data_IF_031086898629
#
_entry.id   IF_031086898629
#
_cell.length_a   1.000
_cell.length_b   1.000
_cell.length_c   1.000
_cell.angle_alpha   90.00
_cell.angle_beta   90.00
_cell.angle_gamma   90.00
#
_symmetry.space_group_name_H-M   'P 1'
#
loop_
_entity.id
_entity.type
_entity.pdbx_description
1 polymer ?
#
# COMPACT_ATOMS: atom_id res chain seq x y z
N UNK A 1 5.13 -19.41 -101.28
CA UNK A 1 4.56 -19.54 -99.69
C UNK A 1 5.83 -19.62 -98.71
N UNK A 2 5.81 -19.00 -97.76
CA UNK A 2 6.68 -19.38 -96.08
C UNK A 2 5.96 -19.10 -95.30
N UNK A 3 6.41 -19.91 -94.72
CA UNK A 3 5.71 -20.40 -93.30
C UNK A 3 6.62 -19.45 -92.15
N UNK A 4 6.02 -18.97 -91.48
CA UNK A 4 6.62 -18.46 -90.19
C UNK A 4 5.95 -19.05 -88.85
N UNK A 5 6.92 -20.08 -88.54
CA UNK A 5 7.16 -20.54 -86.82
C UNK A 5 6.27 -19.75 -86.18
N UNK A 6 5.38 -20.10 -85.17
CA UNK A 6 4.45 -19.37 -83.72
C UNK A 6 5.64 -20.25 -82.79
N UNK A 7 6.37 -19.29 -82.18
CA UNK A 7 7.09 -19.49 -80.57
C UNK A 7 6.11 -19.18 -79.76
N UNK A 8 6.11 -20.16 -78.91
CA UNK A 8 4.77 -19.39 -77.98
C UNK A 8 5.48 -19.16 -76.38
N UNK A 9 5.91 -17.71 -76.05
CA UNK A 9 6.74 -17.20 -75.08
C UNK A 9 6.15 -16.31 -74.63
N UNK A 10 5.01 -16.52 -73.93
CA UNK A 10 4.52 -15.72 -72.81
C UNK A 10 3.55 -15.97 -71.54
N UNK A 11 3.20 -17.08 -71.66
CA UNK A 11 2.77 -18.18 -70.32
C UNK A 11 3.27 -18.18 -69.24
N UNK A 12 4.45 -18.61 -69.21
CA UNK A 12 4.85 -19.35 -68.31
C UNK A 12 5.46 -17.93 -67.39
N UNK A 13 5.66 -16.71 -67.37
CA UNK A 13 6.33 -15.78 -67.06
C UNK A 13 5.16 -15.18 -65.83
N UNK A 14 3.53 -15.78 -65.73
CA UNK A 14 2.34 -15.30 -65.06
C UNK A 14 1.95 -16.14 -64.14
N UNK A 15 2.21 -17.53 -64.55
CA UNK A 15 2.20 -19.24 -63.79
C UNK A 15 3.56 -18.84 -62.29
N UNK A 16 4.87 -18.06 -62.58
CA UNK A 16 5.43 -17.99 -62.15
C UNK A 16 5.41 -17.28 -60.64
N UNK A 17 4.70 -16.05 -61.19
CA UNK A 17 4.30 -14.98 -60.57
C UNK A 17 3.77 -15.17 -59.09
N UNK A 18 2.72 -15.96 -59.33
CA UNK A 18 1.77 -16.17 -58.72
C UNK A 18 2.17 -17.68 -57.59
N UNK A 19 2.85 -18.01 -58.41
CA UNK A 19 3.16 -19.35 -57.26
C UNK A 19 4.21 -19.04 -55.94
N UNK A 20 4.86 -17.59 -56.71
CA UNK A 20 6.13 -17.01 -55.71
C UNK A 20 5.34 -15.97 -54.85
N UNK A 21 3.91 -15.77 -54.60
CA UNK A 21 3.29 -15.19 -54.09
C UNK A 21 2.05 -16.00 -52.87
N UNK A 22 2.46 -17.05 -52.79
CA UNK A 22 1.88 -17.84 -52.12
C UNK A 22 2.74 -18.37 -51.24
N UNK A 23 3.87 -18.65 -51.13
CA UNK A 23 5.00 -19.28 -50.38
C UNK A 23 5.24 -18.17 -48.99
N UNK A 24 4.61 -16.83 -49.37
CA UNK A 24 4.92 -16.26 -47.80
C UNK A 24 3.82 -15.69 -46.87
N UNK A 25 3.03 -16.76 -46.68
CA UNK A 25 2.22 -16.80 -45.59
C UNK A 25 3.09 -16.96 -44.22
N UNK A 26 4.26 -16.24 -44.27
CA UNK A 26 4.77 -15.93 -43.08
C UNK A 26 3.69 -16.05 -41.79
N UNK A 27 3.48 -17.00 -40.66
CA UNK A 27 2.52 -17.14 -39.51
C UNK A 27 3.04 -15.80 -39.19
N UNK A 28 3.25 -14.60 -38.78
CA UNK A 28 2.95 -13.68 -37.96
C UNK A 28 2.65 -14.30 -36.52
N UNK A 29 3.66 -14.77 -35.45
CA UNK A 29 3.52 -15.08 -34.48
C UNK A 29 3.16 -13.74 -33.65
N UNK A 30 1.94 -13.31 -33.90
CA UNK A 30 1.43 -12.12 -32.94
C UNK A 30 1.63 -12.67 -31.54
N UNK A 31 2.56 -12.12 -30.20
CA UNK A 31 2.94 -12.17 -29.35
C UNK A 31 2.06 -12.58 -28.38
N UNK A 32 2.07 -14.03 -27.81
CA UNK A 32 0.80 -14.34 -27.36
C UNK A 32 1.31 -14.67 -25.68
N UNK A 33 2.12 -13.38 -24.97
CA UNK A 33 2.62 -13.42 -24.10
C UNK A 33 1.63 -11.69 -24.06
N UNK A 34 0.73 -12.02 -23.18
CA UNK A 34 0.33 -10.30 -22.67
C UNK A 34 1.03 -10.26 -21.92
N UNK A 35 1.95 -8.87 -21.70
CA UNK A 35 2.89 -8.56 -20.97
C UNK A 35 1.82 -7.43 -20.10
N UNK A 36 1.88 -7.71 -18.69
CA UNK A 36 1.17 -6.64 -18.03
C UNK A 36 1.60 -5.27 -17.76
N UNK A 37 0.80 -4.25 -17.82
CA UNK A 37 1.52 -2.69 -17.45
C UNK A 37 0.81 -2.50 -16.71
N UNK A 38 1.60 -1.93 -15.20
CA UNK A 38 1.74 -1.30 -14.25
C UNK A 38 1.60 0.24 -14.11
N UNK A 39 0.76 0.95 -14.31
CA UNK A 39 0.57 2.37 -13.91
C UNK A 39 1.22 3.15 -12.23
N UNK A 40 1.91 3.89 -11.74
CA UNK A 40 1.61 4.60 -11.34
C UNK A 40 0.54 5.85 -11.08
N UNK A 41 -0.06 5.71 -10.28
CA UNK A 41 -1.32 6.55 -10.38
C UNK A 41 -1.62 7.85 -9.99
N UNK A 42 -0.03 8.69 -9.15
CA UNK A 42 0.07 9.88 -8.74
C UNK A 42 1.41 10.10 -8.93
N UNK A 43 1.85 11.68 -8.22
CA UNK A 43 3.22 11.77 -7.57
C UNK A 43 3.19 12.56 -6.70
N UNK A 44 4.60 13.06 -6.32
CA UNK A 44 4.40 13.78 -4.88
C UNK A 44 3.57 15.03 -4.55
N UNK A 45 3.33 16.05 -5.38
CA UNK A 45 2.20 16.84 -5.33
C UNK A 45 1.44 16.59 -6.00
N UNK A 46 0.80 15.50 -6.04
CA UNK A 46 -0.55 15.14 -7.14
C UNK A 46 -2.02 16.03 -6.87
N UNK A 47 -1.80 17.37 -6.89
CA UNK A 47 -3.12 18.17 -6.49
C UNK A 47 -3.98 18.29 -7.70
N UNK A 48 -5.25 18.09 -8.07
CA UNK A 48 -6.19 18.49 -9.12
C UNK A 48 -6.79 19.72 -9.12
N UNK A 49 -6.90 20.94 -9.32
CA UNK A 49 -7.86 21.81 -8.84
C UNK A 49 -9.40 21.65 -9.50
N UNK A 50 -9.88 20.51 -10.34
CA UNK A 50 -10.84 20.33 -10.81
C UNK A 50 -11.77 19.13 -9.80
N UNK A 51 -10.50 18.57 -9.30
CA UNK A 51 -10.57 17.43 -8.06
C UNK A 51 -10.43 17.58 -6.52
N UNK A 52 -10.51 18.67 -5.95
CA UNK A 52 -9.93 19.28 -5.06
C UNK A 52 -10.34 18.41 -3.82
N UNK A 53 -9.19 17.61 -3.21
CA UNK A 53 -9.06 16.28 -2.73
C UNK A 53 -9.53 15.01 -2.74
N UNK A 54 -9.65 14.95 -4.20
CA UNK A 54 -10.98 13.67 -4.50
C UNK A 54 -9.90 12.81 -5.78
N UNK A 55 -8.86 12.77 -5.62
CA UNK A 55 -8.15 12.01 -6.75
C UNK A 55 -8.31 10.88 -7.36
N UNK A 56 -9.06 10.18 -6.29
CA UNK A 56 -10.38 8.83 -6.17
C UNK A 56 -11.10 9.12 -8.00
N UNK A 57 -12.04 9.98 -7.29
CA UNK A 57 -12.68 10.70 -8.38
C UNK A 57 -12.12 10.94 -9.91
N UNK A 58 -11.38 11.81 -10.07
CA UNK A 58 -10.10 11.33 -11.28
C UNK A 58 -9.64 10.30 -11.91
N UNK A 59 -8.91 9.71 -11.08
CA UNK A 59 -8.77 8.13 -11.10
C UNK A 59 -9.87 7.61 -12.15
N UNK A 60 -11.36 7.69 -11.16
CA UNK A 60 -12.36 6.64 -11.75
C UNK A 60 -12.62 7.12 -13.24
N UNK A 61 -12.55 8.72 -13.84
CA UNK A 61 -13.06 9.22 -14.64
C UNK A 61 -11.75 8.68 -16.39
N UNK A 62 -10.77 8.81 -15.58
CA UNK A 62 -9.51 8.37 -16.40
C UNK A 62 -9.81 6.85 -16.55
N UNK A 63 -10.30 6.29 -16.05
CA UNK A 63 -10.27 4.35 -16.24
C UNK A 63 -10.52 4.21 -17.94
N UNK A 64 -11.45 4.30 -18.36
CA UNK A 64 -11.61 4.28 -19.98
C UNK A 64 -10.03 4.42 -20.42
N UNK A 65 -9.55 6.01 -20.48
CA UNK A 65 -8.45 5.68 -21.35
C UNK A 65 -7.45 5.03 -21.21
N UNK A 66 -7.20 5.09 -19.90
CA UNK A 66 -6.04 3.87 -19.40
C UNK A 66 -6.22 2.39 -19.71
N UNK A 67 -7.33 2.08 -20.07
CA UNK A 67 -7.72 0.53 -20.44
C UNK A 67 -7.39 0.73 -21.93
N UNK A 68 -7.41 2.01 -22.65
CA UNK A 68 -7.74 1.83 -24.01
C UNK A 68 -6.13 2.03 -24.42
N UNK A 69 -5.07 2.45 -23.70
CA UNK A 69 -3.60 3.03 -23.60
C UNK A 69 -2.92 1.65 -23.15
N UNK A 70 -3.52 0.49 -22.66
CA UNK A 70 -3.20 -0.59 -22.56
C UNK A 70 -2.49 -1.24 -20.86
N UNK A 71 -3.19 0.01 -20.11
CA UNK A 71 -2.91 -0.17 -18.99
C UNK A 71 -3.80 -1.34 -18.23
N UNK A 72 -3.02 -2.30 -17.68
CA UNK A 72 -4.07 -3.30 -16.63
C UNK A 72 -4.06 -3.31 -15.25
N UNK A 73 -3.05 -2.70 -14.51
CA UNK A 73 -2.99 -2.30 -13.09
C UNK A 73 -3.12 -1.11 -12.93
N UNK A 74 -3.00 -0.13 -12.14
CA UNK A 74 -3.00 0.66 -11.24
C UNK A 74 -2.70 0.78 -9.95
N UNK A 75 -1.01 1.75 -9.81
CA UNK A 75 -0.87 1.81 -8.70
C UNK A 75 -1.19 3.03 -7.92
N UNK A 76 -2.17 3.05 -6.80
CA UNK A 76 -2.85 3.98 -6.28
C UNK A 76 -2.26 4.47 -4.89
N UNK A 77 -2.16 5.61 -4.27
CA UNK A 77 -1.43 6.75 -3.08
C UNK A 77 -1.73 5.88 -2.06
N UNK A 78 -1.24 5.99 -0.85
CA UNK A 78 -2.05 5.17 0.65
C UNK A 78 -2.93 5.73 0.89
N UNK A 79 -4.17 4.73 0.79
CA UNK A 79 -5.55 5.69 1.12
C UNK A 79 -5.56 6.24 2.66
N UNK A 80 -4.89 5.26 3.69
CA UNK A 80 -5.53 5.82 4.71
C UNK A 80 -5.12 6.93 5.89
N UNK A 81 -5.91 7.04 6.83
CA UNK A 81 -5.41 8.58 7.07
C UNK A 81 -4.26 9.19 7.87
N UNK A 82 -3.56 10.67 7.49
CA UNK A 82 -2.11 10.78 7.89
C UNK A 82 -2.49 11.59 8.59
N UNK A 83 -1.06 12.07 9.39
CA UNK A 83 -0.82 12.80 10.36
C UNK A 83 -0.99 14.45 9.83
N UNK A 84 -1.48 15.41 10.62
CA UNK A 84 -1.61 16.66 10.48
C UNK A 84 -0.67 17.64 10.65
N UNK A 85 0.98 16.98 10.76
CA UNK A 85 1.87 17.89 11.25
C UNK A 85 3.00 18.31 9.97
N UNK A 86 2.92 19.09 9.04
CA UNK A 86 4.00 19.53 8.05
C UNK A 86 2.55 19.13 6.70
N UNK A 87 1.94 18.04 6.55
CA UNK A 87 1.34 18.03 5.24
C UNK A 87 -0.22 18.44 5.68
N UNK A 88 -1.28 19.61 5.53
CA UNK A 88 -2.54 19.10 5.79
C UNK A 88 -3.80 19.14 5.23
N UNK A 89 -4.20 17.35 6.00
CA UNK A 89 -5.18 16.99 5.42
C UNK A 89 -5.25 16.41 3.86
N UNK A 90 -5.96 17.03 3.34
CA UNK A 90 -6.10 16.96 1.68
C UNK A 90 -4.53 17.42 0.91
N UNK A 91 -4.01 18.03 1.81
CA UNK A 91 -2.44 17.84 1.50
C UNK A 91 -1.38 16.92 1.72
N UNK A 92 -1.52 16.08 2.61
CA UNK A 92 -0.58 14.94 2.68
C UNK A 92 -0.74 13.33 1.70
N UNK A 93 0.51 13.17 0.90
CA UNK A 93 0.77 12.42 -0.40
C UNK A 93 0.12 10.92 0.20
N UNK A 94 0.35 10.39 1.40
CA UNK A 94 -0.16 9.23 1.94
C UNK A 94 1.34 8.77 2.91
N UNK A 95 2.53 9.00 2.99
CA UNK A 95 3.88 8.43 3.54
C UNK A 95 4.04 8.78 5.16
N UNK A 96 2.97 9.53 5.90
CA UNK A 96 2.81 9.86 7.46
C UNK A 96 1.89 9.11 7.84
N UNK A 97 1.76 7.44 7.77
CA UNK A 97 0.42 7.37 8.31
C UNK A 97 -0.47 7.23 9.83
N UNK A 98 -1.48 7.44 10.27
CA UNK A 98 -1.93 7.49 11.46
C UNK A 98 -2.89 6.72 11.91
N UNK A 99 -3.90 6.49 11.24
CA UNK A 99 -5.11 5.07 11.43
C UNK A 99 -5.22 4.54 10.22
N UNK A 100 -4.29 3.28 10.18
CA UNK A 100 -4.50 2.52 9.09
C UNK A 100 -6.09 1.72 9.04
N UNK A 101 -6.78 2.22 9.88
CA UNK A 101 -8.39 1.31 9.74
C UNK A 101 -8.98 3.14 9.36
N UNK A 102 -8.82 3.94 9.04
CA UNK A 102 -9.60 5.30 8.76
C UNK A 102 -9.28 5.45 7.47
N UNK A 103 -10.11 5.23 6.18
CA UNK A 103 -9.75 5.32 4.86
C UNK A 103 -10.47 6.97 4.40
N UNK A 104 -10.52 7.49 4.91
CA UNK A 104 -11.03 8.84 4.84
C UNK A 104 -12.87 8.78 5.06
N UNK A 105 -13.07 8.32 6.42
CA UNK A 105 -14.77 8.02 6.74
C UNK A 105 -14.34 8.39 7.82
N UNK A 106 -13.69 9.05 8.77
CA UNK A 106 -13.61 9.01 10.29
C UNK A 106 -13.36 10.49 10.41
N UNK A 107 -13.81 11.12 11.82
CA UNK A 107 -13.38 12.54 11.84
C UNK A 107 -11.98 12.29 12.34
N UNK A 108 -10.68 12.82 12.06
CA UNK A 108 -9.78 12.48 12.99
C UNK A 108 -8.40 13.58 12.53
N UNK A 109 -7.51 14.07 13.13
CA UNK A 109 -6.24 14.81 12.51
C UNK A 109 -6.77 16.35 12.54
N UNK A 110 -8.04 16.75 11.99
CA UNK A 110 -8.12 18.09 12.01
C UNK A 110 -9.56 18.22 12.50
N UNK A 111 -9.55 19.44 12.25
CA UNK A 111 -11.16 20.38 12.98
C UNK A 111 -11.97 21.02 11.92
N UNK A 112 -11.19 20.20 10.27
CA UNK A 112 -12.44 21.25 9.44
C UNK A 112 -12.87 19.68 8.50
N UNK A 113 -13.91 20.86 8.05
CA UNK A 113 -14.79 20.09 7.70
C UNK A 113 -14.21 18.95 6.69
N UNK A 114 -12.99 19.08 6.29
CA UNK A 114 -12.29 17.67 5.58
C UNK A 114 -11.55 16.52 6.22
N UNK A 115 -12.42 16.62 7.51
CA UNK A 115 -11.92 15.89 8.55
C UNK A 115 -11.76 14.47 8.42
N UNK A 116 -12.90 14.56 7.68
CA UNK A 116 -13.43 12.69 7.36
C UNK A 116 -12.93 12.58 5.68
N UNK A 117 -11.92 12.59 5.45
CA UNK A 117 -11.29 12.53 3.94
C UNK A 117 -9.75 12.38 3.66
N UNK A 118 -9.16 11.99 2.75
CA UNK A 118 -7.84 11.88 2.41
C UNK A 118 -7.55 12.68 1.59
N UNK A 119 -6.26 13.07 1.47
CA UNK A 119 -6.19 13.55 -0.47
C UNK A 119 -6.54 12.65 -1.55
N UNK A 120 -6.87 11.39 -1.10
CA UNK A 120 -6.93 10.52 -2.17
C UNK A 120 -8.65 10.27 -2.14
N UNK A 121 -9.46 11.21 -1.73
CA UNK A 121 -10.72 11.26 -1.36
C UNK A 121 -11.41 10.96 0.17
N UNK A 122 -12.67 10.79 0.14
CA UNK A 122 -13.29 9.81 0.89
C UNK A 122 -13.53 8.42 0.81
N UNK A 123 -13.67 7.29 1.91
CA UNK A 123 -14.04 5.85 1.52
C UNK A 123 -14.65 5.50 0.23
N UNK A 124 -15.93 6.02 0.13
CA UNK A 124 -17.18 6.00 -0.63
C UNK A 124 -16.34 6.28 -2.28
N UNK A 125 -15.63 7.74 -2.39
CA UNK A 125 -14.99 7.81 -3.68
C UNK A 125 -14.20 6.78 -3.87
N UNK A 126 -13.05 6.42 -3.13
CA UNK A 126 -12.30 5.40 -3.17
C UNK A 126 -13.00 4.14 -3.58
N UNK A 127 -13.87 3.24 -2.98
CA UNK A 127 -14.63 2.28 -2.98
C UNK A 127 -15.11 2.24 -4.69
N UNK A 128 -15.46 3.52 -5.11
CA UNK A 128 -16.15 3.46 -6.66
C UNK A 128 -14.95 3.59 -7.47
N UNK A 129 -13.96 4.31 -7.31
CA UNK A 129 -12.87 4.60 -8.03
C UNK A 129 -12.67 2.90 -8.43
N UNK A 130 -11.97 2.03 -7.55
CA UNK A 130 -11.95 0.15 -7.50
C UNK A 130 -12.74 -0.32 -7.78
N UNK A 131 -13.96 -0.20 -8.35
CA UNK A 131 -15.16 -0.52 -8.81
C UNK A 131 -15.15 -0.17 -10.21
N UNK A 132 -14.97 0.89 -10.45
CA UNK A 132 -14.86 1.66 -11.94
C UNK A 132 -13.39 0.93 -12.73
N UNK A 133 -12.42 0.99 -11.83
CA UNK A 133 -11.24 0.06 -12.87
C UNK A 133 -11.24 -0.78 -12.92
N UNK A 134 -11.87 -2.12 -11.88
CA UNK A 134 -12.36 -3.36 -12.05
C UNK A 134 -13.24 -3.66 -13.57
N UNK A 135 -14.29 -2.45 -13.26
CA UNK A 135 -15.31 -2.46 -14.76
C UNK A 135 -14.38 -1.91 -16.24
N UNK A 136 -13.68 -1.54 -15.98
CA UNK A 136 -12.88 -1.31 -17.28
C UNK A 136 -11.71 -2.30 -17.21
N UNK A 137 -11.51 -3.30 -16.07
CA UNK A 137 -10.90 -5.07 -16.04
C UNK A 137 -9.19 -4.00 -15.80
N UNK A 138 -8.80 -3.25 -15.10
CA UNK A 138 -7.78 -2.65 -14.56
C UNK A 138 -7.95 -3.24 -13.04
N UNK A 139 -6.91 -3.83 -12.61
CA UNK A 139 -6.46 -4.21 -11.00
C UNK A 139 -5.75 -3.08 -10.67
N UNK A 140 -6.74 -2.88 -8.85
CA UNK A 140 -6.02 -1.64 -7.93
C UNK A 140 -4.70 -2.55 -7.11
N UNK A 141 -3.50 -2.22 -7.44
CA UNK A 141 -2.63 -2.52 -6.35
C UNK A 141 -2.37 -0.65 -5.25
N UNK A 142 -2.73 -1.11 -4.12
CA UNK A 142 -2.69 -0.47 -3.01
C UNK A 142 -1.02 -0.03 -2.90
N UNK A 143 -1.05 1.09 -2.22
CA UNK A 143 0.18 1.34 -1.60
C UNK A 143 0.40 1.07 -0.01
N UNK A 144 0.99 0.07 0.71
CA UNK A 144 1.19 0.30 2.06
C UNK A 144 2.49 0.50 2.67
N UNK A 145 2.15 1.31 4.04
CA UNK A 145 3.44 1.81 4.96
C UNK A 145 3.11 1.51 6.11
N UNK A 146 4.10 0.47 6.29
CA UNK A 146 4.14 -0.59 7.51
C UNK A 146 5.41 -0.03 8.28
N UNK A 147 5.86 0.58 7.70
CA UNK A 147 7.62 0.95 8.46
C UNK A 147 7.62 1.95 9.90
N UNK A 148 6.71 3.27 9.64
CA UNK A 148 6.57 4.19 10.63
C UNK A 148 4.75 4.25 10.91
N UNK A 149 4.43 5.18 11.77
CA UNK A 149 3.69 6.01 12.68
C UNK A 149 3.58 7.32 12.77
N UNK A 150 2.68 8.60 12.58
CA UNK A 150 2.98 9.90 12.89
C UNK A 150 1.45 10.56 13.08
N UNK A 151 1.88 11.13 13.74
CA UNK A 151 0.59 12.52 14.73
C UNK A 151 0.26 11.93 15.74
N UNK A 152 0.74 10.94 16.86
CA UNK A 152 0.72 10.71 18.52
C UNK A 152 0.06 12.37 19.07
N UNK A 153 -0.71 12.26 19.34
CA UNK A 153 -1.46 13.59 20.20
C UNK A 153 -0.90 13.75 21.73
N UNK A 154 -0.53 12.53 22.52
CA UNK A 154 -0.02 12.54 23.96
C UNK A 154 1.09 11.66 23.74
N UNK A 155 2.15 12.13 24.63
CA UNK A 155 3.68 11.74 24.77
C UNK A 155 3.55 11.08 25.82
N UNK A 156 4.69 9.90 25.87
CA UNK A 156 4.35 8.76 26.84
C UNK A 156 5.61 9.35 27.28
N UNK A 157 5.92 9.18 29.12
CA UNK A 157 6.82 9.59 29.99
C UNK A 157 8.40 8.52 29.45
N UNK A 158 8.22 7.63 29.41
CA UNK A 158 8.73 6.45 29.14
C UNK A 158 8.82 5.87 27.62
N UNK A 159 8.75 6.85 26.54
CA UNK A 159 8.92 6.59 25.23
C UNK A 159 10.14 7.21 25.43
N UNK A 160 11.42 6.10 24.89
CA UNK A 160 12.89 6.40 24.66
C UNK A 160 12.82 7.52 22.87
N UNK A 161 13.48 8.56 22.99
CA UNK A 161 13.41 9.04 21.35
C UNK A 161 14.62 9.37 20.89
N UNK A 162 14.67 8.80 19.03
CA UNK A 162 15.77 9.11 18.71
C UNK A 162 15.60 10.87 18.21
N UNK A 163 16.99 11.25 17.46
CA UNK A 163 16.38 12.75 17.51
C UNK A 163 16.02 13.26 16.71
N UNK A 164 15.29 12.56 15.43
CA UNK A 164 14.08 12.71 14.55
C UNK A 164 12.49 12.38 15.12
N UNK A 165 12.44 11.71 16.21
CA UNK A 165 11.42 10.85 16.53
C UNK A 165 10.43 11.60 17.21
N UNK A 166 10.78 12.83 18.25
CA UNK A 166 10.13 13.63 19.09
C UNK A 166 9.12 13.04 20.48
N UNK A 167 9.48 11.93 20.76
CA UNK A 167 9.16 11.27 21.82
C UNK A 167 7.80 10.78 22.07
N UNK A 168 6.97 11.20 20.45
CA UNK A 168 5.42 10.49 20.56
C UNK A 168 5.31 9.17 20.65
N UNK A 169 4.58 8.44 21.58
CA UNK A 169 4.29 6.92 21.13
C UNK A 169 2.90 6.45 21.29
N UNK A 170 1.69 7.00 22.03
CA UNK A 170 0.74 6.72 22.66
C UNK A 170 0.03 7.07 21.14
N UNK A 171 -0.99 6.29 20.51
CA UNK A 171 -1.79 6.48 19.52
C UNK A 171 -3.08 5.53 19.63
N UNK A 172 -4.11 6.55 19.70
CA UNK A 172 -5.37 6.62 19.86
C UNK A 172 -6.36 7.07 18.90
N UNK A 173 -7.63 6.08 18.55
CA UNK A 173 -7.97 6.83 16.99
C UNK A 173 -9.91 6.76 17.36
N UNK A 174 -10.14 7.76 16.36
CA UNK A 174 -11.53 8.36 16.50
C UNK A 174 -11.90 7.00 15.43
N UNK A 175 -13.43 6.05 16.80
CA UNK A 175 -14.47 5.39 16.29
C UNK A 175 -15.72 5.70 16.22
N UNK A 176 -16.66 4.66 15.59
CA UNK A 176 -18.34 4.82 15.38
C UNK A 176 -18.52 4.77 17.17
N UNK A 177 -17.60 4.30 17.84
CA UNK A 177 -18.11 3.93 19.60
C UNK A 177 -17.35 5.10 19.95
N UNK A 178 -16.82 5.81 19.57
CA UNK A 178 -16.34 7.07 20.80
C UNK A 178 -15.32 7.72 19.63
N UNK A 179 -16.48 8.85 19.30
CA UNK A 179 -16.06 9.64 18.19
C UNK A 179 -15.42 11.10 19.07
N UNK A 180 -14.60 11.86 18.55
CA UNK A 180 -13.79 12.85 19.21
C UNK A 180 -14.12 14.05 19.26
N UNK A 181 -14.48 14.81 20.38
CA UNK A 181 -15.00 15.94 20.50
C UNK A 181 -13.50 16.81 20.24
N UNK A 182 -12.95 16.64 21.22
CA UNK A 182 -11.90 17.29 21.25
C UNK A 182 -10.30 16.51 21.45
N UNK A 183 -9.74 15.93 20.23
CA UNK A 183 -8.44 15.08 20.04
C UNK A 183 -7.16 15.66 20.72
N UNK A 184 -7.11 17.04 20.63
CA UNK A 184 -6.06 17.73 21.45
C UNK A 184 -6.12 17.37 23.23
N UNK A 185 -7.86 17.70 23.53
CA UNK A 185 -7.52 17.53 24.98
C UNK A 185 -6.82 15.66 25.51
N UNK A 186 -6.11 15.68 26.23
CA UNK A 186 -5.26 14.02 26.61
C UNK A 186 -6.10 13.43 27.18
N UNK A 187 -7.35 13.38 27.50
CA UNK A 187 -8.44 12.39 28.06
C UNK A 187 -9.09 12.07 27.43
N UNK A 188 -9.77 12.92 26.61
CA UNK A 188 -10.65 12.68 25.35
C UNK A 188 -10.49 11.83 24.36
N UNK A 189 -8.34 12.47 23.90
CA UNK A 189 -7.85 11.40 23.03
C UNK A 189 -7.36 9.99 23.90
N UNK A 190 -7.32 9.71 24.97
CA UNK A 190 -6.81 8.34 26.12
C UNK A 190 -8.81 7.63 25.98
N UNK A 191 -9.45 8.25 25.84
CA UNK A 191 -11.03 7.41 25.36
C UNK A 191 -11.10 6.80 24.39
N UNK A 192 -10.47 7.45 23.64
CA UNK A 192 -10.71 6.82 21.71
C UNK A 192 -9.89 5.37 21.51
N UNK A 193 -11.43 4.24 21.58
CA UNK A 193 -11.09 3.07 21.36
C UNK A 193 -11.25 2.53 19.57
N UNK A 194 -9.84 2.77 18.99
CA UNK A 194 -9.56 2.03 17.98
C UNK A 194 -9.16 0.92 17.88
N UNK A 195 -9.58 0.11 16.54
CA UNK A 195 -8.59 -1.01 16.32
C UNK A 195 -7.36 -1.49 17.01
N UNK A 196 -6.29 -0.54 16.24
CA UNK A 196 -4.82 -1.14 16.35
C UNK A 196 -4.24 -0.08 17.15
N UNK A 197 -4.33 0.12 18.75
CA UNK A 197 -3.78 1.08 19.36
C UNK A 197 -2.04 0.90 19.10
N UNK A 198 -1.39 1.77 19.76
CA UNK A 198 -0.14 1.38 20.08
C UNK A 198 0.30 2.90 21.15
N UNK A 199 1.34 2.08 21.73
CA UNK A 199 2.04 2.71 22.95
C UNK A 199 3.56 2.77 22.54
N UNK A 200 4.20 2.94 23.75
CA UNK A 200 5.77 3.59 22.95
C UNK A 200 6.45 2.09 23.06
N UNK A 201 5.84 0.75 23.79
CA UNK A 201 6.93 -0.69 23.98
C UNK A 201 6.74 -0.80 22.02
N UNK A 202 5.77 -0.40 21.26
CA UNK A 202 5.34 -0.57 19.46
C UNK A 202 6.54 0.23 19.23
N UNK A 203 7.14 0.51 19.45
CA UNK A 203 8.09 1.48 18.31
C UNK A 203 9.88 1.65 19.14
N UNK A 204 10.31 1.80 18.06
CA UNK A 204 12.20 1.48 18.39
C UNK A 204 12.11 2.94 18.88
N UNK A 205 13.41 3.13 19.88
CA UNK A 205 13.84 2.25 20.68
C UNK A 205 12.70 2.26 21.77
N UNK A 206 13.16 1.16 22.67
CA UNK A 206 12.47 1.35 23.29
C UNK A 206 12.62 -0.13 24.63
N UNK A 207 12.31 -0.05 25.69
CA UNK A 207 13.72 -1.10 27.11
C UNK A 207 13.87 -2.31 26.64
N UNK A 208 12.90 -3.13 25.68
CA UNK A 208 13.08 -4.55 25.14
C UNK A 208 13.96 -4.35 23.82
N UNK A 209 14.09 -3.35 23.40
CA UNK A 209 14.73 -3.19 22.25
C UNK A 209 15.60 -1.97 21.71
N UNK A 210 16.80 -1.46 22.35
CA UNK A 210 17.17 -0.30 22.42
C UNK A 210 18.46 -0.35 21.34
N UNK A 211 18.24 -0.64 20.00
CA UNK A 211 19.39 -0.43 19.25
C UNK A 211 18.81 0.63 18.03
N UNK A 212 19.27 1.19 17.61
CA UNK A 212 19.72 2.39 16.93
C UNK A 212 20.39 2.57 15.57
N UNK A 213 21.20 1.71 14.98
CA UNK A 213 22.07 1.72 13.82
C UNK A 213 22.23 0.59 13.34
N UNK A 214 20.85 -0.24 12.65
CA UNK A 214 20.45 -1.14 11.80
C UNK A 214 19.21 -0.35 11.19
N UNK A 215 18.93 -0.78 10.11
CA UNK A 215 18.27 -0.40 8.96
C UNK A 215 16.63 -0.52 9.51
N UNK A 216 16.28 -1.02 10.13
CA UNK A 216 15.47 -1.46 10.92
C UNK A 216 14.93 -0.39 11.91
N UNK A 217 15.95 0.27 12.82
CA UNK A 217 16.08 0.94 13.90
C UNK A 217 16.23 2.73 13.33
N UNK A 218 16.87 2.72 11.87
CA UNK A 218 17.08 4.08 11.84
C UNK A 218 15.46 5.00 11.73
N UNK A 219 15.63 6.01 12.63
CA UNK A 219 14.14 6.51 11.94
C UNK A 219 14.54 7.98 11.26
N UNK A 220 13.87 7.54 9.73
CA UNK A 220 13.56 8.38 8.82
C UNK A 220 12.38 9.06 8.91
N UNK A 221 10.96 8.82 9.21
CA UNK A 221 9.73 9.21 9.25
C UNK A 221 9.07 9.20 10.26
N UNK A 222 9.37 9.65 11.29
CA UNK A 222 8.82 9.41 12.95
C UNK A 222 8.84 8.63 13.42
N UNK A 223 7.99 7.71 14.29
CA UNK A 223 8.25 6.23 15.38
C UNK A 223 8.30 5.66 14.28
N UNK A 224 9.76 4.51 14.25
CA UNK A 224 9.10 3.29 13.50
C UNK A 224 8.76 2.53 14.37
N UNK A 225 7.99 1.17 13.87
CA UNK A 225 7.48 -0.08 14.69
C UNK A 225 8.21 -0.90 14.39
N UNK A 226 8.11 -1.24 16.14
CA UNK A 226 8.90 -2.75 16.35
C UNK A 226 7.79 -3.98 15.77
N UNK A 227 8.16 -4.64 15.43
CA UNK A 227 7.63 -6.13 15.17
C UNK A 227 7.78 -7.00 15.61
N UNK A 228 9.12 -7.00 16.40
CA UNK A 228 9.98 -7.91 16.62
C UNK A 228 11.13 -8.29 16.21
N UNK A 229 12.00 -8.66 16.86
CA UNK A 229 13.24 -9.74 16.10
C UNK A 229 12.85 -11.27 15.36
N UNK A 230 12.06 -11.75 15.98
CA UNK A 230 11.40 -12.97 16.24
C UNK A 230 10.49 -13.41 15.23
N UNK A 231 10.54 -14.17 14.05
CA UNK A 231 9.72 -14.54 12.87
C UNK A 231 8.34 -16.07 14.02
N UNK A 232 9.77 -16.27 14.72
CA UNK A 232 8.48 -17.46 15.88
C UNK A 232 7.78 -16.75 16.48
N UNK A 233 7.01 -15.37 16.66
CA UNK A 233 6.39 -14.57 17.69
C UNK A 233 6.57 -14.83 19.09
N UNK A 234 7.75 -14.62 19.33
CA UNK A 234 8.23 -14.51 20.94
C UNK A 234 9.18 -13.76 21.02
N UNK A 235 8.46 -12.60 19.66
CA UNK A 235 9.02 -11.16 19.59
C UNK A 235 8.92 -10.38 21.17
N UNK A 236 10.03 -8.89 20.93
CA UNK A 236 9.04 -7.11 21.62
C UNK A 236 8.01 -6.81 20.48
N UNK A 237 7.98 -5.42 21.02
CA UNK A 237 7.21 -4.17 20.43
C UNK A 237 5.44 -4.74 20.36
N UNK A 238 5.10 -5.03 22.19
CA UNK A 238 3.98 -5.01 22.64
C UNK A 238 4.69 -4.87 23.95
N UNK A 239 3.13 -3.94 24.61
CA UNK A 239 3.02 -3.35 25.86
C UNK A 239 1.46 -2.38 25.92
N UNK A 240 1.76 -2.24 27.75
CA UNK A 240 0.86 -0.73 27.88
C UNK A 240 1.58 0.46 27.58
N UNK A 241 1.09 1.66 27.79
CA UNK A 241 1.15 2.44 27.64
C UNK A 241 1.46 3.08 29.71
N UNK A 242 2.62 4.08 29.72
CA UNK A 242 2.78 4.14 31.07
C UNK A 242 2.09 5.19 31.65
N UNK A 243 1.37 6.16 31.10
CA UNK A 243 0.63 7.06 31.78
C UNK A 243 -0.52 7.20 31.56
N UNK A 244 -1.43 6.26 30.81
CA UNK A 244 -2.89 5.72 30.51
C UNK A 244 -3.21 5.53 32.33
N UNK A 245 -2.98 6.08 33.11
CA UNK A 245 -3.61 6.13 34.66
C UNK A 245 -3.49 7.37 34.78
N UNK A 246 -3.57 8.42 33.78
CA UNK A 246 -3.91 10.10 33.98
C UNK A 246 -5.66 10.47 33.71
N UNK A 247 -6.19 9.05 33.57
CA UNK A 247 -7.76 9.55 32.72
C UNK A 247 -8.33 8.79 33.36
N UNK A 248 -9.50 8.64 33.80
CA UNK A 248 -10.48 7.96 34.67
C UNK A 248 -11.01 6.59 33.36
N UNK A 249 -11.22 7.43 32.42
CA UNK A 249 -12.05 6.41 31.24
C UNK A 249 -10.43 5.64 30.05
N UNK A 250 -9.11 5.88 30.71
CA UNK A 250 -8.14 5.01 29.40
C UNK A 250 -8.43 4.10 28.79
N UNK A 251 -7.98 4.37 27.41
CA UNK A 251 -8.58 2.61 26.69
C UNK A 251 -7.05 2.32 26.53
N UNK A 252 -6.41 1.53 27.41
CA UNK A 252 -5.13 1.02 26.98
C UNK A 252 -5.44 -0.68 27.01
N UNK A 253 -5.69 -1.81 25.59
CA UNK A 253 -6.20 -3.02 25.97
C UNK A 253 -4.86 -3.77 25.96
N UNK A 254 -4.77 -4.79 26.59
CA UNK A 254 -3.84 -5.57 26.88
C UNK A 254 -2.96 -5.81 25.62
N UNK A 255 -1.92 -6.02 25.35
CA UNK A 255 -1.19 -6.39 24.43
C UNK A 255 -0.36 -7.58 24.12
N UNK A 256 -0.07 -8.45 23.92
CA UNK A 256 0.99 -10.17 23.59
C UNK A 256 1.89 -9.76 22.83
N UNK A 257 2.84 -10.74 23.05
CA UNK A 257 3.92 -11.09 21.94
C UNK A 257 3.55 -11.19 20.89
N UNK A 258 3.63 -11.09 19.63
CA UNK A 258 3.51 -10.93 18.32
C UNK A 258 2.83 -9.58 18.26
N UNK A 259 2.03 -9.13 19.10
CA UNK A 259 0.75 -7.97 18.64
C UNK A 259 0.97 -7.28 17.46
N UNK A 260 2.10 -6.50 17.08
CA UNK A 260 2.04 -5.63 15.94
C UNK A 260 2.49 -6.36 14.43
N UNK A 261 2.41 -7.20 14.66
CA UNK A 261 2.56 -8.57 13.08
C UNK A 261 1.29 -8.90 13.24
N UNK A 262 0.27 -9.24 14.36
CA UNK A 262 -0.45 -10.05 14.59
C UNK A 262 -1.64 -8.38 13.77
N UNK A 263 -1.44 -7.41 14.40
CA UNK A 263 -2.17 -6.40 13.81
C UNK A 263 -2.43 -6.08 12.45
N UNK A 264 -1.09 -5.95 11.75
CA UNK A 264 -0.80 -5.94 10.45
C UNK A 264 -1.40 -6.96 9.71
N UNK A 265 -1.05 -7.98 9.88
CA UNK A 265 -2.01 -9.31 9.23
C UNK A 265 -3.39 -8.82 9.18
N UNK A 266 -3.86 -8.53 10.69
CA UNK A 266 -5.44 -8.41 10.52
C UNK A 266 -6.35 -7.33 9.91
N UNK A 267 -5.11 -6.30 9.70
CA UNK A 267 -5.44 -4.22 8.93
C UNK A 267 -5.35 -4.89 7.75
N UNK A 268 -4.47 -5.78 7.06
CA UNK A 268 -4.24 -5.98 5.49
C UNK A 268 -5.27 -7.31 5.31
N UNK A 269 -5.84 -8.21 5.93
CA UNK A 269 -6.49 -8.95 5.74
C UNK A 269 -8.53 -8.45 5.45
N UNK A 270 -8.50 -7.20 6.85
CA UNK A 270 -9.66 -6.11 6.29
C UNK A 270 -9.51 -5.63 5.20
N UNK A 271 -8.53 -4.79 5.38
CA UNK A 271 -8.41 -3.83 3.86
C UNK A 271 -8.87 -4.55 2.68
N UNK A 272 -8.49 -5.94 2.15
CA UNK A 272 -8.80 -6.23 1.26
C UNK A 272 -10.11 -6.79 1.40
N UNK A 273 -10.65 -6.94 2.00
CA UNK A 273 -12.21 -7.37 2.26
C UNK A 273 -12.94 -6.14 2.27
N UNK A 274 -12.54 -5.00 2.98
CA UNK A 274 -13.12 -3.43 2.66
C UNK A 274 -13.30 -3.26 1.39
N UNK A 275 -12.44 -3.31 0.27
CA UNK A 275 -11.64 -2.85 -0.41
C UNK A 275 -12.19 -3.26 -1.93
N UNK A 276 -11.46 -4.65 -2.12
CA UNK A 276 -11.33 -5.83 -3.35
C UNK A 276 -10.05 -5.05 -3.86
N UNK A 277 -9.18 -4.52 -3.51
CA UNK A 277 -8.08 -4.77 -4.51
C UNK A 277 -7.31 -5.48 -4.50
N UNK A 278 -6.41 -5.73 -5.45
CA UNK A 278 -5.79 -6.35 -6.22
C UNK A 278 -4.45 -7.00 -6.19
N UNK A 279 -3.76 -6.14 -5.31
CA UNK A 279 -2.52 -5.94 -5.19
C UNK A 279 -1.94 -5.00 -3.95
N UNK A 280 -0.28 -4.93 -4.20
CA UNK A 280 -0.29 -4.06 -3.40
C UNK A 280 1.31 -4.17 -3.48
N UNK A 281 1.95 -2.26 -2.82
CA UNK A 281 3.31 -1.84 -3.37
C UNK A 281 3.51 -1.60 -1.69
N UNK A 282 4.76 -2.29 -0.99
CA UNK A 282 4.99 -2.35 0.36
C UNK A 282 6.30 -0.69 -0.28
N UNK A 283 6.14 -0.06 0.73
CA UNK A 283 6.92 1.35 1.13
C UNK A 283 7.66 1.12 2.13
N UNK A 284 9.08 1.01 1.98
CA UNK A 284 10.57 1.33 2.71
C UNK A 284 10.90 -0.32 3.01
N UNK A 285 11.37 -1.71 2.69
CA UNK A 285 10.76 -2.68 2.63
C UNK A 285 12.07 -3.30 3.59
N UNK A 286 13.05 -2.54 3.15
CA UNK A 286 14.52 -2.29 3.65
C UNK A 286 14.41 -1.93 5.21
N UNK A 287 13.36 -1.56 5.81
CA UNK A 287 13.25 -0.63 7.02
C UNK A 287 12.40 -1.39 7.74
N UNK A 288 12.07 -2.70 7.87
CA UNK A 288 11.23 -3.78 9.16
C UNK A 288 11.39 -5.02 8.49
N UNK A 289 11.28 -6.06 8.96
CA UNK A 289 11.54 -6.98 9.30
C UNK A 289 10.74 -7.91 7.62
N UNK A 290 11.37 -8.26 7.12
CA UNK A 290 10.92 -9.10 5.80
C UNK A 290 9.72 -9.87 6.26
N UNK A 291 9.75 -10.85 7.59
CA UNK A 291 8.79 -11.68 7.74
C UNK A 291 7.55 -11.07 8.17
N UNK A 292 7.67 -9.65 8.13
CA UNK A 292 6.12 -8.97 8.37
C UNK A 292 5.30 -9.24 6.65
N UNK A 293 6.00 -8.48 6.38
CA UNK A 293 5.76 -8.82 4.44
C UNK A 293 5.13 -9.72 4.29
N UNK A 294 6.14 -11.15 4.38
CA UNK A 294 5.60 -12.82 4.35
C UNK A 294 4.60 -13.15 4.69
N UNK A 295 4.63 -12.78 6.03
CA UNK A 295 3.27 -13.01 6.75
C UNK A 295 1.76 -12.62 6.42
N UNK A 296 1.75 -10.88 6.37
CA UNK A 296 0.60 -10.53 5.37
C UNK A 296 0.31 -10.57 4.23
N UNK A 297 1.56 -11.28 3.55
CA UNK A 297 1.04 -11.47 1.78
C UNK A 297 0.81 -12.89 1.92
N UNK A 298 1.13 -14.07 2.68
CA UNK A 298 0.64 -15.09 2.82
C UNK A 298 -1.37 -15.35 3.72
N UNK A 299 -1.41 -14.50 4.17
CA UNK A 299 -2.82 -14.47 4.75
C UNK A 299 -3.54 -13.85 4.08
N UNK A 300 -3.18 -12.93 2.89
CA UNK A 300 -4.45 -12.19 2.16
C UNK A 300 -4.41 -12.72 1.08
N UNK A 301 -3.50 -13.77 0.47
CA UNK A 301 -3.72 -14.92 -0.33
C UNK A 301 -4.51 -15.89 -0.30
N UNK A 302 -4.10 -16.55 1.47
CA UNK A 302 -4.43 -18.07 1.24
C UNK A 302 -5.51 -18.29 2.16
N UNK A 303 -5.46 -16.97 3.71
CA UNK A 303 -5.80 -16.95 4.87
C UNK A 303 -7.10 -15.76 4.79
N UNK A 304 -7.45 -15.64 4.16
CA UNK A 304 -8.70 -14.01 4.37
C UNK A 304 -10.05 -14.67 3.54
N UNK A 305 -10.15 -15.95 3.86
CA UNK A 305 -11.73 -16.83 3.93
C UNK A 305 -12.08 -16.16 2.50
N UNK A 306 -13.43 -15.62 2.44
CA UNK A 306 -13.89 -15.35 1.08
C UNK A 306 -13.22 -13.87 -0.20
N UNK A 307 -12.01 -13.78 0.73
CA UNK A 307 -11.54 -12.53 -0.35
C UNK A 307 -10.00 -12.70 -0.16
N UNK A 308 -9.93 -14.31 -0.38
CA UNK A 308 -8.26 -14.37 -1.25
C UNK A 308 -7.73 -14.39 -2.24
N UNK A 309 -6.70 -13.38 -2.62
CA UNK A 309 -6.29 -13.11 -4.01
C UNK A 309 -5.53 -14.32 -4.38
N UNK A 310 -4.90 -15.30 -3.72
CA UNK A 310 -4.10 -15.87 -4.86
C UNK A 310 -2.78 -15.80 -5.26
N UNK A 311 -2.12 -16.43 -5.56
CA UNK A 311 -0.32 -16.56 -6.31
C UNK A 311 -0.52 -15.35 -7.22
N UNK A 312 -1.26 -15.33 -8.21
CA UNK A 312 -1.87 -14.40 -9.14
C UNK A 312 -1.28 -12.59 -8.36
N UNK A 313 -1.67 -12.69 -7.12
CA UNK A 313 -1.31 -11.00 -6.28
C UNK A 313 -0.51 -10.44 -6.57
N UNK A 314 -0.32 -9.25 -7.85
CA UNK A 314 1.01 -8.40 -7.60
C UNK A 314 1.33 -7.89 -6.63
N UNK A 315 2.46 -7.96 -6.23
CA UNK A 315 3.18 -7.63 -4.32
C UNK A 315 4.53 -7.06 -4.85
N UNK A 316 4.85 -5.82 -4.91
CA UNK A 316 5.80 -5.35 -4.82
C UNK A 316 6.48 -4.61 -3.54
N UNK A 317 8.10 -4.60 -3.10
CA UNK A 317 8.78 -3.75 -2.50
C UNK A 317 9.27 -2.72 -2.85
N UNK A 318 9.49 -1.33 -2.16
CA UNK A 318 10.33 -0.41 -2.86
C UNK A 318 11.61 -1.02 -2.07
N UNK A 319 12.72 -1.02 -2.28
CA UNK A 319 14.05 -1.43 -1.97
C UNK A 319 15.43 -0.64 -2.56
N UNK A 320 16.13 0.33 -2.02
CA UNK A 320 17.56 0.59 -2.70
C UNK A 320 18.34 0.49 -2.13
N UNK A 321 18.98 -0.86 -3.26
CA UNK A 321 20.30 -1.15 -2.80
C UNK A 321 20.66 -1.98 -3.78
N UNK A 322 21.70 -3.27 -3.70
CA UNK A 322 22.22 -3.93 -4.69
C UNK A 322 21.62 -5.10 -5.35
N UNK A 323 21.72 -6.07 -6.29
CA UNK A 323 20.92 -6.53 -6.77
C UNK A 323 20.72 -7.94 -6.07
N UNK A 324 21.69 -8.24 -5.42
CA UNK A 324 21.67 -9.50 -4.66
C UNK A 324 21.28 -9.18 -3.42
N UNK A 325 20.92 -8.04 -2.62
CA UNK A 325 19.94 -7.53 -1.53
C UNK A 325 18.37 -7.79 -2.04
N UNK A 326 18.32 -7.37 -3.02
CA UNK A 326 17.02 -7.36 -3.92
C UNK A 326 16.40 -9.01 -4.19
N UNK A 327 17.66 -9.78 -4.22
CA UNK A 327 17.08 -11.33 -4.50
C UNK A 327 17.26 -12.19 -2.81
N UNK A 328 17.87 -11.58 -2.20
CA UNK A 328 17.98 -11.96 -1.04
C UNK A 328 16.58 -11.67 -0.45
N UNK A 329 16.10 -10.83 -0.43
CA UNK A 329 14.88 -10.23 0.02
C UNK A 329 13.94 -11.04 -0.38
N UNK A 330 13.67 -11.05 -1.62
CA UNK A 330 12.57 -11.58 -2.97
C UNK A 330 12.64 -13.18 -1.92
N UNK A 331 13.76 -13.82 -1.96
CA UNK A 331 14.01 -15.15 -1.32
C UNK A 331 13.38 -15.20 0.01
N UNK A 332 13.68 -14.36 0.76
CA UNK A 332 13.33 -14.25 2.42
C UNK A 332 11.48 -14.00 2.68
N UNK A 333 11.10 -13.57 1.22
CA UNK A 333 9.86 -13.28 1.15
C UNK A 333 8.95 -14.22 0.50
N UNK A 334 9.74 -15.87 0.75
CA UNK A 334 9.41 -16.63 -0.01
C UNK A 334 8.78 -16.48 -1.37
N UNK A 335 9.65 -15.42 -2.79
CA UNK A 335 8.53 -15.26 -3.89
C UNK A 335 7.17 -14.78 -3.63
N UNK A 336 6.97 -14.41 -2.65
CA UNK A 336 5.59 -13.48 -2.77
C UNK A 336 5.81 -12.13 -3.34
N UNK A 337 6.51 -11.31 -3.24
CA UNK A 337 7.00 -9.92 -3.69
C UNK A 337 7.85 -9.84 -4.53
N UNK A 338 8.00 -9.50 -5.62
CA UNK A 338 9.87 -9.02 -6.26
C UNK A 338 9.62 -7.52 -5.93
N UNK A 339 10.61 -6.83 -5.76
CA UNK A 339 11.54 -5.83 -5.65
C UNK A 339 11.31 -4.71 -6.88
N UNK A 340 11.35 -3.35 -6.55
CA UNK A 340 12.09 -2.55 -7.57
C UNK A 340 12.56 -1.48 -7.13
#
# INVERSE_FOLDING_TARGET
MKWKKYVPGRLAGLLLACVLMIGWSGTAWSQTTHKRVLFQGFWWDYWNNNYPGSWANYLADLAPRLRTMGVDAIWIPPSIKNANAGCQGVGCVGYSPFDHYDLGDKYQRTNSAEANRTRLGTKDELLRMIAVMHANGIEVVQDIVLNHIDGASVADPAALAQQTAGGYKNFRYASYATPSLDPFNQCDYFELAGRWTKNYPNFHPHSGHNSTGEDWTESFWGPDICYGYLADGTGNGYGSSSNCTACPDCYDPTQSSGYMRDQARTWMQWLVKQTGIDGFRFDAVKHFPYFVVEDVLYNVQHNNGWANLGDEALSVGEWVGSAGQLDDWTDDVQGRAGTF
#
